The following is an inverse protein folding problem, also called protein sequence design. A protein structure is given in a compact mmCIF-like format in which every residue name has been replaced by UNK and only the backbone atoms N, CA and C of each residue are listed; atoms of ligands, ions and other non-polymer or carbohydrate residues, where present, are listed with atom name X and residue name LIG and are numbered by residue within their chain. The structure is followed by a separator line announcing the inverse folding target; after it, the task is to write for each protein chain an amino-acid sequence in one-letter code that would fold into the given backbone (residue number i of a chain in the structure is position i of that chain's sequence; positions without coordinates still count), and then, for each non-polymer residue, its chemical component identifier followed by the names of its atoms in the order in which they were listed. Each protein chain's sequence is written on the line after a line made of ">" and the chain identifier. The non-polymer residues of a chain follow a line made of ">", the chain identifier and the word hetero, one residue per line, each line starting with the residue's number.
data_IF_775668105642
#
_entry.id   IF_775668105642
#
_cell.length_a   1.000
_cell.length_b   1.000
_cell.length_c   1.000
_cell.angle_alpha   90.00
_cell.angle_beta   90.00
_cell.angle_gamma   90.00
#
_symmetry.space_group_name_H-M   'P 1'
#
loop_
_entity.id
_entity.type
_entity.pdbx_description
1 polymer ?
#
# COMPACT_ATOMS: atom_id res chain seq x y z
N UNK A 1 7.07 18.44 5.71
CA UNK A 1 8.47 18.81 6.12
C UNK A 1 8.96 17.79 5.75
N UNK A 2 9.31 17.44 4.81
CA UNK A 2 10.18 15.87 4.81
C UNK A 2 10.98 16.04 3.72
N UNK A 3 12.16 15.92 4.44
CA UNK A 3 13.16 15.66 4.16
C UNK A 3 14.13 15.63 2.74
N UNK A 4 14.48 16.20 2.08
CA UNK A 4 15.08 15.84 0.55
C UNK A 4 16.31 15.12 0.92
N UNK A 5 16.41 13.85 0.31
CA UNK A 5 17.42 12.89 0.26
C UNK A 5 18.56 13.24 -1.00
N UNK A 6 19.41 13.90 -0.64
CA UNK A 6 20.32 14.71 -1.69
C UNK A 6 20.83 12.99 -2.69
N UNK A 7 20.78 12.99 -3.83
CA UNK A 7 21.53 11.88 -4.12
C UNK A 7 22.98 12.47 -4.87
N UNK A 8 23.63 11.46 -3.97
CA UNK A 8 25.39 11.83 -3.99
C UNK A 8 25.88 10.00 -3.59
N UNK A 9 26.68 10.16 -4.96
CA UNK A 9 27.52 8.78 -4.77
C UNK A 9 27.70 7.66 -4.53
N UNK A 10 28.17 6.68 -5.16
CA UNK A 10 28.11 5.39 -5.57
C UNK A 10 29.14 5.04 -4.20
N UNK A 11 28.94 4.04 -3.51
CA UNK A 11 29.65 2.43 -3.58
C UNK A 11 28.92 2.02 -2.10
N UNK A 12 29.19 0.30 -2.82
CA UNK A 12 29.16 -1.11 -1.83
C UNK A 12 27.82 -1.00 -0.41
N UNK A 13 26.82 -2.14 -1.18
CA UNK A 13 25.96 -2.82 -0.08
C UNK A 13 25.19 -3.49 -0.86
N UNK A 14 25.00 -5.01 -1.78
CA UNK A 14 23.61 -5.13 -2.28
C UNK A 14 22.32 -5.08 -1.44
N UNK A 15 21.24 -4.04 -1.68
CA UNK A 15 20.32 -3.66 -1.61
C UNK A 15 19.57 -3.64 -3.06
N UNK A 16 18.51 -4.49 -3.50
CA UNK A 16 18.35 -4.45 -4.51
C UNK A 16 17.40 -3.04 -4.88
N UNK A 17 18.10 -2.20 -5.30
CA UNK A 17 17.65 -0.61 -5.76
C UNK A 17 16.18 -1.04 -6.27
N UNK A 18 15.49 -0.42 -5.65
CA UNK A 18 13.56 -0.96 -6.26
C UNK A 18 14.21 0.23 -7.48
N UNK A 19 14.06 -0.36 -8.54
CA UNK A 19 13.37 0.25 -10.03
C UNK A 19 12.40 1.12 -9.93
N UNK A 20 12.83 2.14 -9.85
CA UNK A 20 11.96 3.32 -9.36
C UNK A 20 11.37 4.16 -11.00
N UNK A 21 10.30 4.74 -11.20
CA UNK A 21 9.51 5.11 -12.24
C UNK A 21 9.58 6.18 -12.27
N UNK A 22 11.00 6.68 -13.54
CA UNK A 22 11.44 7.83 -13.84
C UNK A 22 10.17 9.07 -14.32
N UNK A 23 9.37 8.43 -14.80
CA UNK A 23 8.08 9.21 -15.02
C UNK A 23 7.29 9.84 -13.76
N UNK A 24 7.41 9.39 -12.93
CA UNK A 24 6.86 9.32 -11.60
C UNK A 24 7.64 10.47 -10.91
N UNK A 25 8.85 10.20 -10.64
CA UNK A 25 9.85 10.81 -9.89
C UNK A 25 10.54 12.33 -10.63
N UNK A 26 10.16 12.33 -12.12
CA UNK A 26 10.55 13.99 -12.69
C UNK A 26 9.77 14.56 -12.35
N UNK A 27 7.53 14.22 -12.54
CA UNK A 27 6.76 14.74 -12.15
C UNK A 27 6.97 14.74 -10.69
N UNK A 28 7.16 14.20 -9.46
CA UNK A 28 7.12 14.50 -8.03
C UNK A 28 8.13 15.63 -7.89
N UNK A 29 9.41 15.49 -8.55
CA UNK A 29 10.25 16.44 -8.59
C UNK A 29 10.28 17.98 -9.07
N UNK A 30 9.08 18.28 -9.95
CA UNK A 30 8.28 19.71 -10.60
C UNK A 30 7.42 19.97 -9.31
N UNK A 31 6.55 18.66 -8.57
CA UNK A 31 5.69 19.47 -7.48
C UNK A 31 4.11 20.29 -8.01
N UNK A 32 3.90 21.06 -7.35
CA UNK A 32 3.23 21.97 -8.06
C UNK A 32 2.93 22.78 -9.29
N UNK A 33 4.10 23.21 -9.66
CA UNK A 33 4.60 23.71 -11.11
C UNK A 33 3.84 23.35 -12.31
N UNK A 34 3.43 21.69 -12.16
CA UNK A 34 2.88 20.97 -12.91
C UNK A 34 1.38 21.46 -13.59
N UNK A 35 1.35 22.02 -13.63
CA UNK A 35 -0.18 22.49 -14.42
C UNK A 35 -0.14 22.56 -15.51
N UNK A 36 -1.73 21.67 -16.48
CA UNK A 36 -2.00 22.02 -17.92
C UNK A 36 -2.23 23.18 -18.25
N UNK A 37 -2.14 23.61 -19.36
CA UNK A 37 -2.36 24.73 -19.71
C UNK A 37 -3.59 24.65 -20.37
N UNK A 38 -4.65 26.05 -20.23
CA UNK A 38 -5.87 25.99 -20.48
C UNK A 38 -6.05 25.38 -21.96
N UNK A 39 -7.46 24.42 -22.13
CA UNK A 39 -7.47 23.45 -22.95
C UNK A 39 -8.49 22.59 -22.73
N UNK A 40 -9.25 21.91 -23.27
CA UNK A 40 -9.61 20.05 -23.71
C UNK A 40 -8.75 19.69 -23.74
N UNK A 41 -8.60 18.40 -22.82
CA UNK A 41 -7.56 17.30 -22.82
C UNK A 41 -7.82 16.05 -22.76
N UNK A 42 -7.74 15.34 -23.88
CA UNK A 42 -8.14 13.68 -24.17
C UNK A 42 -7.08 13.07 -23.62
N UNK A 43 -7.29 11.48 -23.50
CA UNK A 43 -6.36 10.79 -22.59
C UNK A 43 -5.00 10.95 -23.79
N UNK A 44 -5.04 10.60 -25.01
CA UNK A 44 -4.40 10.30 -25.72
C UNK A 44 -3.32 11.38 -25.85
N UNK A 45 -3.64 13.11 -25.74
CA UNK A 45 -3.09 14.12 -25.74
C UNK A 45 -1.99 14.37 -24.34
N UNK A 46 -2.78 13.48 -23.44
CA UNK A 46 -2.22 13.68 -22.05
C UNK A 46 -0.93 12.96 -21.94
N UNK A 47 -1.09 11.70 -22.85
CA UNK A 47 -0.04 10.49 -22.72
C UNK A 47 1.40 11.01 -23.80
N UNK A 48 0.92 12.02 -24.48
CA UNK A 48 1.21 12.45 -26.14
C UNK A 48 2.70 13.24 -24.80
N UNK A 49 1.70 14.50 -24.43
CA UNK A 49 2.53 15.67 -23.56
C UNK A 49 3.40 15.63 -22.19
N UNK A 50 2.76 14.06 -21.53
CA UNK A 50 3.09 13.33 -20.93
C UNK A 50 4.82 12.61 -21.43
N UNK A 51 4.51 11.98 -22.50
CA UNK A 51 5.78 11.48 -22.96
C UNK A 51 7.01 12.85 -23.26
N UNK A 52 6.70 14.07 -23.65
CA UNK A 52 7.48 15.24 -24.09
C UNK A 52 8.28 15.28 -22.74
N UNK A 53 7.44 15.38 -22.10
CA UNK A 53 7.80 15.97 -20.59
C UNK A 53 8.66 15.49 -19.54
N UNK A 54 8.48 13.56 -20.09
CA UNK A 54 8.76 12.81 -19.17
C UNK A 54 8.33 12.78 -17.55
N UNK A 55 6.88 13.13 -17.87
CA UNK A 55 5.81 12.87 -16.59
C UNK A 55 4.73 11.92 -16.88
N UNK A 56 4.57 11.38 -15.71
CA UNK A 56 3.94 9.89 -15.52
C UNK A 56 2.36 10.86 -15.73
N UNK A 57 1.35 10.20 -17.05
CA UNK A 57 -0.04 11.09 -17.61
C UNK A 57 -0.76 10.34 -16.51
N UNK A 58 -0.79 9.39 -15.88
CA UNK A 58 -1.75 9.14 -15.02
C UNK A 58 -1.46 9.94 -13.82
N UNK A 59 -0.83 10.40 -12.79
CA UNK A 59 -0.51 10.68 -11.77
C UNK A 59 -0.69 12.35 -12.00
N UNK A 60 -0.57 13.18 -13.17
CA UNK A 60 -0.74 14.60 -14.09
C UNK A 60 -1.88 14.44 -13.82
N UNK A 61 -2.14 13.50 -15.02
CA UNK A 61 -4.35 13.37 -14.62
C UNK A 61 -4.64 14.05 -13.18
N UNK A 62 -4.19 12.79 -11.90
CA UNK A 62 -5.09 13.32 -11.15
C UNK A 62 -4.47 14.43 -10.09
N UNK A 63 -3.72 14.95 -10.54
CA UNK A 63 -3.05 16.43 -9.83
C UNK A 63 -4.00 17.49 -10.43
N UNK A 64 -4.20 16.93 -12.15
CA UNK A 64 -5.26 18.57 -12.40
C UNK A 64 -6.66 18.23 -12.44
N UNK A 65 -7.42 17.16 -11.79
CA UNK A 65 -8.42 16.87 -11.36
C UNK A 65 -9.18 17.76 -10.44
N UNK A 66 -8.57 18.15 -9.57
CA UNK A 66 -8.80 19.50 -8.49
C UNK A 66 -8.68 20.95 -8.77
N UNK A 67 -8.43 21.07 -10.54
CA UNK A 67 -8.09 22.53 -11.03
C UNK A 67 -8.57 22.48 -12.34
N UNK A 68 -9.42 21.76 -12.77
CA UNK A 68 -10.27 21.48 -13.44
C UNK A 68 -11.29 21.83 -13.29
N UNK A 69 -12.47 22.09 -14.74
CA UNK A 69 -13.77 23.08 -14.67
C UNK A 69 -14.56 21.84 -14.86
N UNK A 70 -14.40 20.79 -15.63
CA UNK A 70 -15.15 19.93 -16.61
C UNK A 70 -14.28 18.44 -16.50
N UNK A 71 -14.69 17.37 -15.67
CA UNK A 71 -13.89 16.23 -15.70
C UNK A 71 -14.87 15.25 -16.47
N UNK A 72 -14.67 14.38 -17.19
CA UNK A 72 -15.47 13.47 -17.55
C UNK A 72 -14.22 12.02 -17.48
N UNK A 73 -15.22 10.75 -16.69
CA UNK A 73 -14.53 9.73 -16.29
C UNK A 73 -15.64 9.16 -16.25
N UNK A 74 -15.82 7.91 -15.90
CA UNK A 74 -16.40 6.22 -16.01
C UNK A 74 -17.39 6.00 -14.68
N UNK A 75 -18.41 6.26 -14.13
CA UNK A 75 -19.18 5.60 -13.12
C UNK A 75 -18.77 5.16 -12.21
N UNK A 76 -17.49 4.18 -12.00
CA UNK A 76 -16.82 3.72 -10.95
C UNK A 76 -16.33 4.73 -10.16
N UNK A 77 -15.49 5.21 -10.85
CA UNK A 77 -14.44 6.25 -9.90
C UNK A 77 -15.48 7.26 -9.08
N UNK A 78 -16.93 7.73 -9.20
CA UNK A 78 -17.63 8.00 -8.30
C UNK A 78 -18.60 6.81 -7.66
N UNK A 79 -18.78 5.80 -7.80
CA UNK A 79 -19.93 5.15 -7.38
C UNK A 79 -19.00 3.96 -6.48
N UNK A 80 -17.80 3.50 -6.70
CA UNK A 80 -16.71 2.48 -5.95
C UNK A 80 -16.51 3.04 -4.82
N UNK A 81 -16.81 2.92 -3.61
CA UNK A 81 -16.35 3.55 -2.44
C UNK A 81 -14.72 3.65 -2.12
N UNK A 82 -14.01 1.86 -2.75
CA UNK A 82 -12.73 2.22 -2.79
C UNK A 82 -11.95 3.05 -3.59
N UNK A 83 -12.69 3.85 -4.99
CA UNK A 83 -12.16 4.50 -5.98
C UNK A 83 -12.39 6.15 -5.28
N UNK A 84 -13.67 5.95 -4.88
CA UNK A 84 -14.41 7.53 -4.62
C UNK A 84 -13.70 8.27 -3.92
N UNK A 85 -12.91 7.85 -3.16
CA UNK A 85 -12.17 8.27 -2.29
C UNK A 85 -10.95 9.34 -2.82
N UNK A 86 -10.80 8.63 -3.91
CA UNK A 86 -9.46 9.03 -4.33
C UNK A 86 -9.90 10.57 -5.79
N UNK A 87 -10.91 10.45 -5.51
CA UNK A 87 -11.42 11.28 -6.71
C UNK A 87 -12.10 12.41 -5.45
N UNK A 88 -13.03 12.20 -5.06
CA UNK A 88 -14.16 13.07 -4.37
C UNK A 88 -13.29 13.66 -3.28
N UNK A 89 -12.13 13.31 -2.83
CA UNK A 89 -11.23 14.31 -2.03
C UNK A 89 -10.78 15.70 -2.81
N UNK A 90 -10.54 15.06 -3.87
CA UNK A 90 -10.31 16.34 -5.24
C UNK A 90 -11.16 16.97 -5.59
N UNK A 91 -12.29 16.89 -5.57
CA UNK A 91 -13.49 17.31 -6.22
C UNK A 91 -13.85 19.00 -4.76
N UNK A 92 -14.60 19.85 -5.42
CA UNK A 92 -15.27 20.77 -4.92
C UNK A 92 -16.64 20.40 -3.95
N UNK A 93 -17.13 21.07 -2.92
CA UNK A 93 -18.28 20.47 -2.28
C UNK A 93 -19.25 20.96 -3.15
N UNK A 94 -19.37 22.01 -4.17
CA UNK A 94 -20.32 22.72 -5.13
C UNK A 94 -19.48 22.06 -6.33
N UNK A 95 -20.23 20.71 -6.40
CA UNK A 95 -19.96 20.60 -8.36
C UNK A 95 -21.42 20.21 -8.53
N UNK A 96 -21.82 20.47 -9.99
CA UNK A 96 -22.52 19.17 -10.11
C UNK A 96 -22.22 18.28 -11.10
N UNK A 97 -23.19 17.39 -11.02
CA UNK A 97 -23.07 15.64 -11.27
C UNK A 97 -23.61 15.42 -12.55
N UNK A 98 -23.39 15.20 -13.75
CA UNK A 98 -24.36 14.99 -14.71
C UNK A 98 -23.83 13.21 -15.09
N UNK A 99 -25.16 12.33 -14.70
CA UNK A 99 -24.91 11.20 -15.48
C UNK A 99 -25.58 10.69 -16.93
N UNK A 100 -24.58 10.87 -17.51
CA UNK A 100 -24.87 10.39 -19.18
C UNK A 100 -25.15 9.01 -19.43
N UNK A 101 -26.16 8.34 -19.98
CA UNK A 101 -26.40 6.85 -20.18
C UNK A 101 -27.26 6.44 -18.69
N UNK A 102 -27.59 7.18 -17.95
CA UNK A 102 -27.91 6.89 -16.46
C UNK A 102 -28.36 5.45 -16.19
N UNK A 103 -29.45 4.73 -17.68
CA UNK A 103 -30.27 3.41 -16.94
C UNK A 103 -29.28 2.12 -16.86
N UNK A 104 -28.26 2.09 -16.94
CA UNK A 104 -27.39 1.25 -16.90
C UNK A 104 -26.85 1.34 -15.07
N UNK A 105 -27.12 2.45 -14.30
CA UNK A 105 -26.81 2.67 -12.31
C UNK A 105 -26.96 1.88 -11.80
N UNK A 106 -27.93 0.82 -11.86
CA UNK A 106 -28.53 -0.06 -11.04
C UNK A 106 -27.49 -1.27 -11.05
N UNK A 107 -27.02 -1.84 -12.54
CA UNK A 107 -26.39 -3.08 -12.72
C UNK A 107 -25.17 -2.84 -12.20
N UNK A 108 -24.84 -1.31 -12.32
CA UNK A 108 -23.17 -1.18 -11.80
C UNK A 108 -23.05 -1.18 -10.16
N UNK A 109 -23.73 -0.52 -10.04
CA UNK A 109 -24.17 -0.13 -8.25
C UNK A 109 -24.38 -1.62 -7.84
N UNK A 110 -24.45 -2.60 -8.38
CA UNK A 110 -24.72 -3.93 -7.92
C UNK A 110 -23.40 -4.78 -7.88
N UNK A 111 -23.01 -4.42 -9.23
CA UNK A 111 -21.41 -4.93 -9.54
C UNK A 111 -20.36 -4.71 -8.80
N UNK A 112 -20.40 -3.07 -8.65
CA UNK A 112 -19.42 -2.52 -7.30
C UNK A 112 -19.38 -3.08 -6.03
N UNK A 113 -20.45 -3.21 -5.34
CA UNK A 113 -20.75 -3.54 -4.27
C UNK A 113 -20.75 -5.34 -4.32
N UNK A 114 -20.76 -5.96 -5.05
CA UNK A 114 -21.18 -7.44 -5.32
C UNK A 114 -19.38 -7.98 -5.09
N UNK A 115 -19.07 -9.35 -4.16
CA UNK A 115 -18.23 -9.86 -4.49
C UNK A 115 -18.85 -11.29 -4.68
N UNK A 116 -17.82 -11.81 -5.30
CA UNK A 116 -17.89 -13.63 -5.54
C UNK A 116 -16.70 -13.85 -5.42
N UNK A 117 -17.32 -14.85 -4.07
CA UNK A 117 -16.07 -15.89 -3.64
C UNK A 117 -16.50 -17.61 -4.72
N UNK A 118 -15.13 -18.12 -5.36
CA UNK A 118 -15.19 -19.38 -5.87
C UNK A 118 -14.00 -20.53 -5.36
N UNK A 119 -14.31 -21.75 -5.17
CA UNK A 119 -13.50 -22.61 -4.64
C UNK A 119 -11.95 -22.53 -5.09
N UNK A 120 -11.70 -21.95 -6.22
CA UNK A 120 -10.55 -21.95 -6.83
C UNK A 120 -9.68 -20.55 -6.45
N UNK A 121 -10.18 -19.30 -5.97
CA UNK A 121 -10.00 -18.30 -5.60
C UNK A 121 -9.77 -18.73 -4.15
N UNK A 122 -10.14 -19.37 -2.96
CA UNK A 122 -9.90 -19.81 -2.00
C UNK A 122 -8.78 -20.79 -2.00
N UNK A 123 -9.13 -21.35 -2.70
CA UNK A 123 -7.43 -22.51 -2.54
C UNK A 123 -6.14 -21.51 -2.78
N UNK A 124 -6.12 -20.65 -3.80
CA UNK A 124 -5.12 -19.80 -4.54
C UNK A 124 -4.95 -18.41 -2.86
N UNK A 125 -6.04 -18.38 -1.53
CA UNK A 125 -6.16 -17.38 -0.52
C UNK A 125 -4.65 -18.40 -0.26
N UNK A 126 -5.62 -19.62 0.26
CA UNK A 126 -5.10 -20.52 1.20
C UNK A 126 -3.49 -20.83 1.16
N UNK A 127 -3.14 -20.72 -0.42
CA UNK A 127 -1.20 -21.47 -0.68
C UNK A 127 -0.82 -19.70 -0.64
N UNK A 128 -1.19 -18.82 -1.29
CA UNK A 128 -1.07 -17.38 -0.53
C UNK A 128 -0.73 -17.23 0.90
N UNK A 129 -1.60 -17.86 1.93
CA UNK A 129 -1.46 -17.25 3.29
C UNK A 129 0.01 -18.23 4.01
N UNK A 130 -0.10 -19.30 2.85
CA UNK A 130 1.03 -20.06 3.48
C UNK A 130 2.65 -19.51 2.77
N UNK A 131 2.95 -19.04 1.72
CA UNK A 131 3.83 -18.30 0.92
C UNK A 131 4.05 -16.82 1.93
N UNK A 132 3.15 -16.05 2.39
CA UNK A 132 3.24 -15.12 3.26
C UNK A 132 3.55 -15.29 4.50
N UNK A 133 3.10 -16.81 5.09
CA UNK A 133 3.77 -17.20 6.66
C UNK A 133 5.49 -17.58 6.39
N UNK A 134 5.60 -18.00 5.27
CA UNK A 134 6.95 -18.51 5.17
C UNK A 134 7.95 -17.46 4.87
N UNK A 135 7.53 -16.12 4.27
CA UNK A 135 8.29 -14.74 3.66
C UNK A 135 8.35 -14.67 5.19
N UNK A 136 7.45 -14.41 6.46
CA UNK A 136 7.44 -14.17 7.81
C UNK A 136 8.80 -14.32 8.49
N UNK A 137 9.01 -16.02 8.28
CA UNK A 137 9.29 -16.75 9.03
C UNK A 137 10.76 -16.52 8.38
N UNK A 138 10.88 -16.53 7.46
CA UNK A 138 12.63 -15.96 6.67
C UNK A 138 13.16 -14.45 7.28
N UNK A 139 11.83 -13.76 7.30
CA UNK A 139 12.46 -12.17 7.58
C UNK A 139 12.70 -12.10 8.91
N UNK A 140 11.78 -12.42 10.18
CA UNK A 140 12.23 -13.04 11.51
C UNK A 140 13.73 -13.13 12.10
N UNK A 141 13.90 -14.14 11.01
CA UNK A 141 14.86 -15.09 11.33
C UNK A 141 16.59 -14.31 10.49
N UNK A 142 16.39 -13.63 9.87
CA UNK A 142 17.01 -12.63 9.01
C UNK A 142 17.49 -11.08 10.34
N UNK A 143 16.45 -10.46 10.36
CA UNK A 143 16.44 -9.61 11.32
C UNK A 143 16.78 -9.92 12.76
N UNK A 144 16.37 -10.97 13.28
CA UNK A 144 17.05 -11.90 14.77
C UNK A 144 18.80 -12.20 14.37
N UNK A 145 18.95 -12.52 13.55
CA UNK A 145 20.78 -12.81 13.55
C UNK A 145 21.08 -10.78 13.36
N UNK A 146 20.35 -10.25 12.13
CA UNK A 146 21.43 -9.04 11.94
C UNK A 146 21.23 -8.55 13.32
N UNK A 147 20.03 -8.68 14.26
CA UNK A 147 20.03 -7.66 15.80
C UNK A 147 21.36 -8.66 16.56
N UNK A 148 21.07 -9.54 16.35
CA UNK A 148 22.38 -10.26 17.45
C UNK A 148 23.76 -10.27 17.05
N UNK A 149 24.38 -9.83 15.86
CA UNK A 149 25.21 -9.52 15.46
C UNK A 149 26.25 -8.16 16.07
N UNK A 150 25.16 -7.41 15.57
CA UNK A 150 24.95 -5.80 15.76
C UNK A 150 25.56 -5.82 17.39
N UNK A 151 24.43 -6.44 18.44
CA UNK A 151 24.69 -6.93 19.35
C UNK A 151 26.13 -6.95 20.09
N UNK A 152 26.53 -8.45 19.21
CA UNK A 152 27.86 -8.83 19.81
C UNK A 152 29.04 -7.91 19.04
N UNK A 153 28.47 -7.15 18.02
CA UNK A 153 29.87 -6.08 17.72
C UNK A 153 29.36 -4.80 18.96
N UNK A 154 28.84 -4.59 19.75
CA UNK A 154 28.43 -3.56 20.26
C UNK A 154 28.97 -3.77 21.49
N UNK A 155 29.06 -5.10 22.11
CA UNK A 155 29.68 -5.87 23.42
C UNK A 155 30.96 -6.27 22.90
N UNK A 156 31.08 -6.44 22.16
CA UNK A 156 33.01 -6.04 21.87
C UNK A 156 33.31 -5.26 21.73
N UNK A 157 32.96 -4.25 21.18
CA UNK A 157 33.34 -2.78 21.18
C UNK A 157 33.57 -2.02 22.63
N UNK A 158 32.55 -2.12 23.43
CA UNK A 158 32.27 -1.72 24.50
C UNK A 158 33.10 -2.60 25.28
N UNK A 159 33.31 -3.50 25.28
CA UNK A 159 34.91 -4.37 26.76
C UNK A 159 35.85 -4.51 25.69
N UNK A 160 35.98 -3.43 24.54
CA UNK A 160 37.64 -2.88 24.03
C UNK A 160 38.13 -1.96 24.56
N UNK A 161 36.95 -1.07 25.06
CA UNK A 161 36.90 0.63 24.96
C UNK A 161 37.05 0.40 26.58
N UNK A 162 37.22 -0.35 27.45
CA UNK A 162 37.20 -0.84 29.04
C UNK A 162 35.80 -0.32 29.97
N UNK A 163 34.76 -0.31 29.09
CA UNK A 163 33.70 0.59 29.60
C UNK A 163 32.41 -0.10 30.52
N UNK A 164 33.64 -1.58 30.44
CA UNK A 164 32.13 -2.36 31.23
C UNK A 164 33.31 -3.26 32.10
N UNK A 165 32.98 -3.40 33.24
CA UNK A 165 33.36 -4.37 34.40
C UNK A 165 32.75 -5.92 33.93
N UNK A 166 33.73 -6.83 33.92
CA UNK A 166 33.14 -8.33 33.52
C UNK A 166 32.45 -8.96 34.44
N UNK A 167 31.59 -8.35 35.29
CA UNK A 167 30.88 -8.83 36.11
C UNK A 167 29.39 -8.12 36.42
N UNK A 168 28.89 -7.32 35.59
CA UNK A 168 27.20 -6.40 35.58
C UNK A 168 26.38 -6.94 34.76
N UNK A 169 25.41 -7.91 34.84
CA UNK A 169 24.10 -7.81 34.07
C UNK A 169 24.02 -6.87 33.57
N UNK A 170 24.14 -6.52 32.16
CA UNK A 170 23.42 -5.33 31.53
C UNK A 170 21.89 -5.46 31.27
N UNK A 171 21.25 -4.10 32.18
CA UNK A 171 19.90 -3.78 32.09
C UNK A 171 19.76 -3.89 30.71
N UNK A 172 18.72 -4.92 30.08
CA UNK A 172 18.03 -5.14 29.08
C UNK A 172 17.52 -3.51 28.25
N UNK A 173 18.54 -2.92 27.24
CA UNK A 173 17.68 -1.71 26.65
C UNK A 173 16.07 -1.88 26.56
N UNK A 174 15.28 -0.76 26.97
CA UNK A 174 14.05 -1.39 27.09
C UNK A 174 13.39 -1.22 26.03
N UNK A 175 12.18 -1.93 25.76
CA UNK A 175 11.45 -2.60 24.78
C UNK A 175 10.69 -1.32 24.44
N UNK A 176 10.97 -1.00 23.10
CA UNK A 176 10.02 0.00 22.33
C UNK A 176 8.51 -0.13 23.29
N UNK A 177 8.06 0.82 23.36
CA UNK A 177 6.54 0.94 24.11
C UNK A 177 5.91 0.02 23.19
N UNK A 178 5.13 -0.79 23.52
CA UNK A 178 3.55 -1.33 22.48
C UNK A 178 2.56 -0.83 21.71
N UNK A 179 2.66 0.91 22.50
CA UNK A 179 1.62 2.00 22.65
C UNK A 179 2.12 2.53 21.42
N UNK A 180 3.45 2.50 20.37
CA UNK A 180 3.70 3.72 19.09
C UNK A 180 2.45 3.13 17.97
N UNK A 181 1.82 2.05 18.31
CA UNK A 181 0.42 1.27 17.68
C UNK A 181 -0.37 1.86 18.00
N UNK A 182 -0.94 2.94 18.19
CA UNK A 182 -2.17 3.34 18.10
C UNK A 182 -3.20 3.81 16.69
N UNK A 183 -3.28 2.20 15.89
CA UNK A 183 -4.39 2.45 15.18
C UNK A 183 -4.80 1.13 15.28
N UNK A 184 -6.27 1.43 15.01
CA UNK A 184 -7.54 0.35 14.22
C UNK A 184 -7.62 -1.43 14.67
N UNK A 185 -6.75 -2.13 14.50
CA UNK A 185 -6.38 -3.66 14.66
C UNK A 185 -6.54 -3.83 16.10
N UNK A 186 -7.75 -4.91 16.28
CA UNK A 186 -7.57 -5.44 17.81
C UNK A 186 -6.42 -5.68 18.18
N UNK A 187 -5.98 -5.94 19.59
CA UNK A 187 -4.84 -6.59 20.35
C UNK A 187 -4.81 -7.67 19.40
N UNK A 188 -5.23 -8.59 19.54
CA UNK A 188 -5.06 -9.92 19.16
C UNK A 188 -4.52 -10.28 17.87
N UNK A 189 -4.87 -9.00 16.95
CA UNK A 189 -4.51 -9.17 15.80
C UNK A 189 -3.41 -8.52 15.12
N UNK A 190 -2.85 -7.80 16.20
CA UNK A 190 -1.70 -7.13 16.10
C UNK A 190 -0.13 -7.76 15.63
N UNK A 191 0.43 -9.37 16.09
CA UNK A 191 1.08 -9.81 15.64
C UNK A 191 0.26 -10.61 14.60
N UNK A 192 1.68 -10.86 13.27
CA UNK A 192 1.76 -10.98 12.17
C UNK A 192 0.94 -12.25 12.03
N UNK A 193 1.69 -13.87 12.92
CA UNK A 193 0.88 -14.77 13.02
C UNK A 193 -0.59 -14.88 13.79
N UNK A 194 -0.92 -14.29 14.55
CA UNK A 194 -2.58 -14.57 15.18
C UNK A 194 -3.04 -14.10 13.85
N UNK A 195 -2.95 -13.17 13.14
CA UNK A 195 -3.65 -12.53 11.62
C UNK A 195 -3.59 -13.71 10.78
N UNK A 196 -2.35 -14.57 10.26
CA UNK A 196 -2.10 -15.55 9.58
C UNK A 196 -3.24 -16.83 9.86
N UNK A 197 -3.51 -16.91 11.07
CA UNK A 197 -4.21 -18.21 11.78
C UNK A 197 -5.92 -17.19 11.99
N UNK A 198 -5.89 -16.37 11.94
CA UNK A 198 -7.03 -16.01 11.78
C UNK A 198 -7.62 -15.84 10.46
N UNK A 199 -6.67 -15.77 9.39
CA UNK A 199 -7.16 -15.96 8.17
C UNK A 199 -7.27 -17.02 7.65
N UNK A 200 -6.62 -18.21 8.17
CA UNK A 200 -6.85 -19.36 7.81
C UNK A 200 -8.27 -19.74 8.38
N UNK A 201 -8.42 -19.58 9.65
CA UNK A 201 -9.45 -20.08 10.28
C UNK A 201 -10.89 -19.28 9.33
N UNK A 202 -10.92 -18.26 8.98
CA UNK A 202 -11.52 -18.11 8.12
C UNK A 202 -11.81 -18.51 6.84
N UNK A 203 -11.00 -18.43 6.07
CA UNK A 203 -10.54 -18.89 4.33
C UNK A 203 -11.54 -20.79 4.97
N UNK A 204 -10.75 -21.30 6.15
CA UNK A 204 -11.37 -22.60 5.96
C UNK A 204 -13.16 -22.67 6.10
N UNK A 205 -13.65 -21.51 6.95
CA UNK A 205 -15.09 -21.33 7.19
C UNK A 205 -15.74 -20.81 5.93
N UNK A 206 -15.13 -19.96 5.13
CA UNK A 206 -15.72 -19.94 3.59
C UNK A 206 -15.78 -21.22 2.75
N UNK A 207 -14.75 -21.90 2.74
CA UNK A 207 -14.83 -23.06 2.08
C UNK A 207 -15.68 -24.32 2.56
N UNK A 208 -15.99 -24.34 3.94
CA UNK A 208 -16.90 -25.42 4.40
C UNK A 208 -18.32 -24.82 3.87
N UNK A 209 -18.77 -23.72 4.15
CA UNK A 209 -19.86 -23.28 3.19
C UNK A 209 -20.29 -23.30 2.21
N UNK A 210 -18.94 -22.63 1.21
CA UNK A 210 -19.00 -23.60 0.08
C UNK A 210 -19.66 -24.60 -0.66
N UNK A 211 -19.37 -25.74 0.06
CA UNK A 211 -19.70 -26.93 -0.26
C UNK A 211 -20.72 -27.65 -0.21
N UNK A 212 -21.47 -26.69 0.38
CA UNK A 212 -23.30 -26.89 0.62
C UNK A 212 -23.54 -27.06 -0.80
N UNK A 213 -24.66 -28.37 -1.41
CA UNK A 213 -25.35 -28.79 -2.30
C UNK A 213 -26.42 -27.90 -2.78
N UNK A 214 -26.99 -27.49 -2.27
CA UNK A 214 -28.31 -26.46 -2.08
C UNK A 214 -28.07 -24.82 -1.78
N UNK A 215 -28.82 -24.13 -2.72
CA UNK A 215 -28.35 -22.48 -2.37
C UNK A 215 -29.43 -22.26 -0.89
N UNK A 216 -28.83 -21.91 -0.32
CA UNK A 216 -29.18 -21.38 0.78
C UNK A 216 -29.29 -20.03 0.76
N UNK A 217 -30.39 -19.36 1.16
CA UNK A 217 -30.47 -18.08 1.22
C UNK A 217 -30.67 -17.39 2.62
N UNK A 218 -29.52 -16.92 3.18
CA UNK A 218 -29.45 -16.07 4.43
C UNK A 218 -29.91 -14.79 4.04
#
# INVERSE_FOLDING_TARGET
>A
VRQKVKSDEAAAGGASSARLCSYYESLEAQGTDAMLPVGVYTLEELKGRGRERGWCPYFWARHVIAFANVVVYNYQYLLDPKISQLVSKSMQRECVVVFDEAHNIDNICIEVMSINFRMPTLEACSRNITRVKSEIDRLKESDSRRLNEEYQRLVNGLANTGALPANEELPANPLLPADILQQAVPGNLRRADSFLAFLRRFIAHCKKRLQVEHVVQE
#
